data_IF_335566833946
#
_entry.id   IF_335566833946
#
_cell.length_a   1.000
_cell.length_b   1.000
_cell.length_c   1.000
_cell.angle_alpha   90.00
_cell.angle_beta   90.00
_cell.angle_gamma   90.00
#
_symmetry.space_group_name_H-M   'P 1'
#
loop_
_entity.id
_entity.type
_entity.pdbx_description
1 polymer ?
#
# COMPACT_ATOMS: atom_id res chain seq x y z
N UNK A 1 2.51 -6.65 -16.36
CA UNK A 1 1.74 -6.15 -17.13
C UNK A 1 0.86 -4.42 -16.01
N UNK A 2 1.32 -4.38 -15.29
CA UNK A 2 0.43 -3.59 -14.84
C UNK A 2 1.41 -1.62 -15.28
N UNK A 3 2.29 -1.65 -15.66
CA UNK A 3 3.28 -0.83 -16.08
C UNK A 3 2.57 0.03 -17.54
N UNK A 4 2.09 -1.49 -18.52
CA UNK A 4 1.79 -0.86 -20.05
C UNK A 4 0.66 0.16 -19.88
N UNK A 5 -0.79 0.55 -18.79
CA UNK A 5 -1.41 1.07 -18.87
C UNK A 5 -0.77 2.68 -18.57
N UNK A 6 0.19 2.94 -18.03
CA UNK A 6 0.80 4.42 -17.72
C UNK A 6 1.49 4.98 -18.70
N UNK A 7 1.50 4.39 -20.02
CA UNK A 7 1.86 4.92 -21.12
C UNK A 7 0.24 6.07 -21.61
N UNK A 8 -0.72 5.41 -21.40
CA UNK A 8 -2.22 5.95 -21.67
C UNK A 8 -2.33 6.99 -21.21
N UNK A 9 -2.51 6.62 -19.40
CA UNK A 9 -2.87 7.29 -18.28
C UNK A 9 -1.61 8.96 -18.70
N UNK A 10 -0.55 8.79 -19.12
CA UNK A 10 0.62 10.06 -19.21
C UNK A 10 -0.06 10.25 -20.76
N UNK A 11 -0.48 9.26 -21.80
CA UNK A 11 -0.58 10.42 -23.08
C UNK A 11 -1.92 11.42 -23.03
N UNK A 12 -2.65 10.88 -22.01
CA UNK A 12 -4.10 11.89 -21.19
C UNK A 12 -3.74 13.26 -20.82
N UNK A 13 -2.58 13.30 -20.63
CA UNK A 13 -1.77 14.60 -19.92
C UNK A 13 -1.37 15.35 -20.33
N UNK A 14 -1.62 15.45 -22.03
CA UNK A 14 -1.17 16.40 -22.93
C UNK A 14 -2.01 17.40 -23.00
N UNK A 15 -2.11 18.28 -21.74
CA UNK A 15 -2.66 20.04 -21.60
C UNK A 15 -3.53 19.89 -20.35
N UNK A 16 -3.20 19.11 -19.59
CA UNK A 16 -3.62 19.32 -18.15
C UNK A 16 -2.64 18.03 -17.09
N UNK A 17 -2.50 18.36 -15.75
CA UNK A 17 -1.46 18.03 -15.32
C UNK A 17 -1.71 16.54 -14.33
N UNK A 18 -1.42 16.03 -13.22
CA UNK A 18 -1.53 14.45 -12.99
C UNK A 18 -3.00 14.53 -12.77
N UNK A 19 -3.52 15.58 -12.83
CA UNK A 19 -5.28 15.66 -11.96
C UNK A 19 -6.00 15.23 -13.27
N UNK A 20 -5.77 16.07 -14.10
CA UNK A 20 -6.28 15.90 -15.84
C UNK A 20 -6.14 14.11 -15.92
N UNK A 21 -5.11 13.33 -16.21
CA UNK A 21 -4.60 11.97 -15.78
C UNK A 21 -5.61 11.43 -15.42
N UNK A 22 -5.94 11.46 -14.14
CA UNK A 22 -6.88 10.61 -12.83
C UNK A 22 -8.09 11.09 -13.59
N UNK A 23 -8.52 12.26 -14.08
CA UNK A 23 -9.81 12.30 -14.83
C UNK A 23 -10.27 11.77 -15.92
N UNK A 24 -9.12 11.77 -16.81
CA UNK A 24 -9.40 11.20 -17.85
C UNK A 24 -9.57 9.44 -17.95
N UNK A 25 -8.78 9.06 -17.08
CA UNK A 25 -8.69 7.69 -16.41
C UNK A 25 -10.13 7.42 -16.05
N UNK A 26 -10.64 7.91 -15.06
CA UNK A 26 -11.88 7.95 -14.31
C UNK A 26 -13.03 8.28 -15.57
N UNK A 27 -12.55 8.57 -16.57
CA UNK A 27 -13.76 8.63 -17.43
C UNK A 27 -13.68 7.52 -18.40
N UNK A 28 -12.60 6.81 -18.55
CA UNK A 28 -12.14 5.46 -19.54
C UNK A 28 -12.53 4.37 -18.88
N UNK A 29 -12.79 4.38 -17.20
CA UNK A 29 -13.28 3.33 -16.77
C UNK A 29 -14.90 2.76 -16.45
N UNK A 30 -15.97 4.00 -16.97
CA UNK A 30 -16.96 3.51 -17.29
C UNK A 30 -17.90 3.98 -15.47
N UNK A 31 -18.27 4.76 -15.03
CA UNK A 31 -18.57 5.00 -13.89
C UNK A 31 -19.57 3.86 -13.23
N UNK A 32 -20.40 2.96 -14.26
CA UNK A 32 -21.24 2.56 -13.48
C UNK A 32 -21.47 0.78 -13.59
N UNK A 33 -20.82 0.03 -12.71
CA UNK A 33 -20.34 -1.56 -12.61
C UNK A 33 -19.23 -2.12 -11.73
N UNK A 34 -19.44 -3.30 -11.89
CA UNK A 34 -18.07 -3.75 -10.38
C UNK A 34 -17.00 -3.62 -11.59
N UNK A 35 -16.10 -2.71 -10.89
CA UNK A 35 -14.93 -3.03 -12.20
C UNK A 35 -14.16 -4.38 -12.08
N UNK A 36 -13.71 -4.76 -13.30
CA UNK A 36 -12.86 -5.78 -13.98
C UNK A 36 -11.40 -5.55 -13.07
N UNK A 37 -11.11 -7.33 -13.19
CA UNK A 37 -9.50 -7.27 -12.14
C UNK A 37 -8.46 -6.36 -13.26
N UNK A 38 -8.36 -5.87 -14.48
CA UNK A 38 -7.79 -5.40 -14.86
C UNK A 38 -7.53 -4.14 -14.85
N UNK A 39 -8.92 -3.55 -14.74
CA UNK A 39 -9.31 -1.79 -14.18
C UNK A 39 -8.90 -1.60 -12.38
N UNK A 40 -8.90 -2.43 -11.91
CA UNK A 40 -8.77 -2.09 -10.39
C UNK A 40 -6.63 -1.93 -10.51
N UNK A 41 -6.25 -3.34 -11.08
CA UNK A 41 -5.03 -3.19 -11.59
C UNK A 41 -4.22 -1.68 -11.94
N UNK A 42 -5.15 -1.11 -12.49
CA UNK A 42 -4.70 0.05 -13.54
C UNK A 42 -4.83 1.33 -11.91
N UNK A 43 -6.12 1.18 -11.73
CA UNK A 43 -6.20 2.34 -10.68
C UNK A 43 -5.13 2.46 -9.78
N UNK A 44 -4.93 0.77 -8.84
CA UNK A 44 -4.44 1.01 -8.41
C UNK A 44 -2.78 1.72 -8.60
N UNK A 45 -2.11 1.02 -9.44
CA UNK A 45 -1.09 1.35 -10.36
C UNK A 45 -0.62 3.42 -10.32
N UNK A 46 -1.67 3.94 -10.81
CA UNK A 46 -1.77 5.01 -10.69
C UNK A 46 -2.10 5.75 -9.35
N UNK A 47 -2.85 5.01 -8.68
CA UNK A 47 -2.71 5.85 -7.08
C UNK A 47 -1.61 5.33 -6.44
N UNK A 48 -0.56 4.67 -6.31
CA UNK A 48 0.64 4.56 -5.37
C UNK A 48 1.73 5.09 -6.30
N UNK A 49 1.91 5.12 -7.59
CA UNK A 49 2.57 6.36 -8.16
C UNK A 49 2.42 7.66 -7.91
N UNK A 50 1.07 8.09 -8.10
CA UNK A 50 0.92 9.54 -7.77
C UNK A 50 1.12 9.95 -6.33
N UNK A 51 0.81 8.88 -5.82
CA UNK A 51 0.75 9.43 -4.42
C UNK A 51 1.90 9.39 -3.34
N UNK A 52 3.04 8.80 -3.98
CA UNK A 52 3.98 8.29 -3.91
C UNK A 52 5.24 9.93 -4.27
N UNK A 53 4.68 10.17 -5.56
CA UNK A 53 5.10 11.49 -6.41
C UNK A 53 5.23 12.63 -5.27
N UNK A 54 3.54 12.72 -4.83
CA UNK A 54 3.25 14.01 -3.82
C UNK A 54 3.83 13.80 -2.48
N UNK A 55 4.04 13.05 -2.11
CA UNK A 55 4.93 12.21 -0.64
C UNK A 55 5.90 12.97 -0.70
N UNK A 56 6.91 12.44 -1.84
CA UNK A 56 8.63 12.86 -2.54
C UNK A 56 8.21 14.96 -2.52
N UNK A 57 7.63 15.28 -2.87
CA UNK A 57 7.43 17.16 -2.84
C UNK A 57 6.86 17.67 -1.49
N UNK A 58 6.12 16.94 -0.53
CA UNK A 58 6.06 17.35 0.87
C UNK A 58 7.31 17.59 1.59
N UNK A 59 8.39 16.78 1.55
CA UNK A 59 9.67 16.51 2.09
C UNK A 59 10.60 17.37 1.51
N UNK A 60 10.35 17.74 0.65
CA UNK A 60 11.35 18.33 -0.46
C UNK A 60 12.40 18.46 -0.70
N UNK A 61 12.53 16.75 -0.71
CA UNK A 61 13.82 15.77 -1.53
C UNK A 61 13.73 16.13 -2.84
N UNK A 62 14.61 15.42 -4.00
CA UNK A 62 15.11 15.92 -4.72
C UNK A 62 13.71 14.84 -6.06
N UNK A 63 13.01 15.07 -6.93
CA UNK A 63 12.62 13.93 -7.38
C UNK A 63 12.80 13.43 -8.01
N UNK A 64 14.14 13.51 -9.01
CA UNK A 64 14.27 12.56 -9.68
C UNK A 64 15.32 11.47 -9.10
N UNK A 65 15.83 11.78 -8.20
CA UNK A 65 16.61 10.62 -7.02
C UNK A 65 15.41 9.49 -6.49
N UNK A 66 13.91 10.49 -6.52
CA UNK A 66 13.04 9.21 -5.38
C UNK A 66 12.14 8.54 -6.75
N UNK A 67 12.29 9.55 -8.06
CA UNK A 67 11.42 8.44 -8.65
C UNK A 67 12.60 7.45 -9.29
N UNK A 68 13.65 7.44 -9.43
CA UNK A 68 14.88 5.83 -9.54
C UNK A 68 14.58 5.01 -8.13
N UNK A 69 14.74 5.43 -6.67
CA UNK A 69 14.33 4.94 -5.85
C UNK A 69 13.07 4.01 -6.32
N UNK A 70 11.91 4.53 -6.40
CA UNK A 70 10.60 3.78 -6.95
C UNK A 70 10.91 2.84 -7.35
N UNK A 71 11.68 2.93 -8.95
CA UNK A 71 12.05 2.27 -10.22
C UNK A 71 12.27 1.24 -9.75
N UNK A 72 13.96 1.11 -8.76
CA UNK A 72 14.18 0.39 -8.52
C UNK A 72 13.52 -0.99 -7.29
N UNK A 73 12.56 -0.23 -6.59
CA UNK A 73 11.62 -0.92 -5.67
C UNK A 73 10.66 -1.81 -6.06
N UNK A 74 10.19 -1.02 -7.22
CA UNK A 74 8.90 -1.77 -8.04
C UNK A 74 9.40 -2.21 -9.12
N UNK A 75 10.54 -2.63 -9.40
CA UNK A 75 11.47 -3.09 -10.26
C UNK A 75 10.69 -2.55 -11.77
N UNK A 76 10.28 -1.08 -11.62
CA UNK A 76 9.85 -0.79 -13.26
C UNK A 76 10.62 -1.21 -14.60
N UNK A 77 10.05 -2.12 -15.59
CA UNK A 77 10.53 -1.85 -16.77
C UNK A 77 10.87 -0.58 -17.64
N UNK A 78 12.13 -1.16 -18.25
CA UNK A 78 12.63 0.29 -18.87
C UNK A 78 11.77 0.88 -19.62
N UNK A 79 10.74 0.31 -20.54
CA UNK A 79 9.81 1.08 -21.41
C UNK A 79 8.51 1.58 -20.57
N UNK A 80 8.77 2.11 -19.36
CA UNK A 80 8.07 2.67 -18.71
C UNK A 80 8.54 3.41 -17.48
N UNK A 81 9.59 3.38 -17.48
CA UNK A 81 10.26 4.36 -16.30
C UNK A 81 10.05 6.02 -16.79
N UNK A 82 10.17 6.22 -18.54
CA UNK A 82 9.70 7.68 -18.92
C UNK A 82 8.39 8.13 -18.37
N UNK A 83 7.52 6.95 -18.22
CA UNK A 83 6.88 7.33 -18.02
C UNK A 83 5.93 7.66 -16.50
N UNK A 84 7.16 6.84 -15.52
CA UNK A 84 7.03 7.14 -13.99
C UNK A 84 7.41 8.34 -13.68
N UNK A 85 8.65 9.22 -14.47
CA UNK A 85 9.77 10.12 -13.87
C UNK A 85 8.20 11.11 -14.53
N UNK A 86 7.89 11.11 -15.63
CA UNK A 86 6.76 11.61 -16.48
C UNK A 86 5.62 12.26 -15.04
N UNK A 87 5.10 11.18 -14.53
CA UNK A 87 3.97 11.66 -12.98
C UNK A 87 4.72 11.84 -12.27
N UNK A 88 6.06 11.96 -11.74
CA UNK A 88 7.02 12.61 -10.79
C UNK A 88 6.91 14.27 -10.66
N UNK A 89 7.34 14.46 -12.50
CA UNK A 89 7.75 15.69 -12.71
C UNK A 89 5.99 16.38 -13.09
N UNK A 90 5.13 15.41 -13.10
CA UNK A 90 3.93 16.17 -12.85
C UNK A 90 3.24 16.71 -11.65
N UNK A 91 3.22 15.85 -10.47
CA UNK A 91 3.17 16.30 -9.30
C UNK A 91 4.26 17.43 -8.85
N UNK A 92 5.29 17.55 -9.01
CA UNK A 92 6.15 18.68 -8.72
C UNK A 92 5.76 19.94 -9.78
N UNK A 93 4.93 19.99 -10.63
CA UNK A 93 4.81 20.67 -10.96
C UNK A 93 2.39 21.41 -11.00
N UNK A 94 1.90 21.02 -10.04
CA UNK A 94 1.21 20.78 -9.44
C UNK A 94 0.82 21.76 -8.17
N UNK A 95 -0.03 22.66 -8.40
CA UNK A 95 -0.15 23.33 -7.09
C UNK A 95 -1.33 22.73 -6.15
N UNK A 96 -1.81 22.20 -6.59
CA UNK A 96 -2.91 20.81 -6.10
C UNK A 96 -2.15 20.49 -4.93
N UNK A 97 -2.28 20.29 -3.45
CA UNK A 97 -1.78 19.78 -2.26
C UNK A 97 -1.98 18.29 -2.55
N UNK A 98 -1.33 17.37 -1.97
CA UNK A 98 -1.46 15.70 -2.33
C UNK A 98 -3.15 15.12 -1.66
N UNK A 99 -3.53 16.11 -0.77
CA UNK A 99 -4.79 15.77 -0.33
C UNK A 99 -6.12 15.83 -1.85
N UNK A 100 -5.51 16.52 -2.68
CA UNK A 100 -6.85 16.22 -3.64
C UNK A 100 -6.54 15.32 -4.46
N UNK A 101 -5.51 14.83 -4.22
CA UNK A 101 -5.03 13.86 -5.19
C UNK A 101 -5.38 12.60 -4.16
N UNK A 102 -5.29 12.15 -3.33
CA UNK A 102 -5.88 11.18 -2.03
C UNK A 102 -7.47 10.79 -2.46
N UNK A 103 -7.96 12.06 -2.06
CA UNK A 103 -9.71 12.52 -2.51
C UNK A 103 -9.80 11.84 -3.62
N UNK A 104 -9.27 11.98 -4.93
CA UNK A 104 -9.71 11.26 -5.95
C UNK A 104 -9.15 9.68 -5.99
N UNK A 105 -8.08 9.10 -5.01
CA UNK A 105 -8.00 7.77 -5.19
C UNK A 105 -8.87 7.59 -4.14
N UNK A 106 -8.99 7.56 -3.32
CA UNK A 106 -10.41 7.48 -2.29
C UNK A 106 -12.23 7.44 -3.39
N UNK A 107 -12.11 8.00 -4.02
CA UNK A 107 -13.15 7.76 -4.72
C UNK A 107 -12.81 6.48 -5.92
N UNK A 108 -11.95 6.67 -6.49
CA UNK A 108 -11.67 5.61 -7.50
C UNK A 108 -11.82 4.55 -6.65
N UNK A 109 -11.43 3.87 -5.76
CA UNK A 109 -11.09 2.90 -4.95
C UNK A 109 -12.42 2.65 -4.06
N UNK A 110 -13.36 3.35 -3.99
CA UNK A 110 -14.82 3.19 -2.64
C UNK A 110 -15.11 2.79 -2.12
N UNK A 111 -15.53 1.09 -2.97
CA UNK A 111 -15.92 -0.32 -2.48
C UNK A 111 -15.11 -1.24 -2.36
N UNK A 112 -13.38 -0.75 -2.64
CA UNK A 112 -12.40 -1.80 -2.63
C UNK A 112 -11.28 -1.07 -1.34
N UNK A 113 -11.95 -1.39 0.07
CA UNK A 113 -11.12 -1.48 1.39
C UNK A 113 -9.54 -1.75 0.96
N UNK A 114 -9.28 -3.21 0.82
CA UNK A 114 -8.39 -3.96 0.30
C UNK A 114 -7.48 -3.08 -0.48
N UNK A 115 -7.69 -2.74 -1.58
CA UNK A 115 -7.16 -2.66 -2.28
C UNK A 115 -6.82 -0.62 -1.47
N UNK A 116 -7.37 0.19 -0.74
CA UNK A 116 -6.65 1.33 -0.71
C UNK A 116 -5.65 0.68 0.44
N UNK A 117 -5.77 0.41 1.73
CA UNK A 117 -5.16 -0.63 2.60
C UNK A 117 -3.66 -1.30 1.49
N UNK A 118 -3.38 -1.66 0.55
CA UNK A 118 -2.32 -2.18 0.03
C UNK A 118 -1.91 -1.08 -1.20
N UNK A 119 -2.50 -0.14 -1.36
CA UNK A 119 -2.07 1.46 -1.45
C UNK A 119 -1.40 1.90 -0.26
N UNK A 120 -2.11 2.14 0.60
CA UNK A 120 -0.95 2.33 1.85
C UNK A 120 0.00 1.39 2.24
N UNK A 121 -0.07 0.11 2.27
CA UNK A 121 1.66 -0.86 2.49
C UNK A 121 2.51 -0.24 1.74
N UNK A 122 2.06 0.13 0.34
CA UNK A 122 3.37 0.44 -0.64
C UNK A 122 3.86 1.73 0.01
N UNK A 123 2.73 2.67 -0.01
CA UNK A 123 3.60 4.09 0.01
C UNK A 123 4.33 3.67 1.35
N UNK A 124 4.01 3.30 2.53
CA UNK A 124 5.01 2.86 3.63
C UNK A 124 5.91 1.87 3.56
N UNK A 125 6.11 1.30 2.51
CA UNK A 125 7.17 0.36 1.91
C UNK A 125 8.37 1.59 1.13
N UNK A 126 7.75 2.72 0.40
CA UNK A 126 8.57 3.74 -0.29
C UNK A 126 9.24 4.36 0.66
N UNK A 127 8.36 5.17 1.51
CA UNK A 127 9.08 5.94 2.93
C UNK A 127 10.25 5.23 3.56
N UNK A 128 9.90 4.00 4.13
CA UNK A 128 11.29 2.80 4.34
C UNK A 128 11.83 2.38 3.53
N UNK A 129 12.44 2.55 2.68
CA UNK A 129 13.39 2.55 1.67
C UNK A 129 14.55 2.33 2.26
N UNK A 130 14.98 3.57 2.70
CA UNK A 130 16.19 3.54 3.31
C UNK A 130 16.51 2.94 4.89
N UNK A 131 15.26 2.40 5.70
CA UNK A 131 14.89 1.72 6.45
C UNK A 131 14.86 2.66 7.96
N UNK A 132 14.30 3.77 7.65
CA UNK A 132 14.04 5.08 8.71
C UNK A 132 12.44 5.76 8.06
N UNK A 133 11.46 5.75 8.43
CA UNK A 133 10.42 6.31 8.44
C UNK A 133 10.52 7.48 9.01
N UNK A 134 10.74 8.84 8.45
CA UNK A 134 10.88 10.15 8.59
C UNK A 134 9.49 10.05 9.37
N UNK A 135 9.48 11.54 10.59
CA UNK A 135 8.24 12.11 10.63
C UNK A 135 7.28 12.57 10.26
N UNK A 136 7.47 13.41 9.32
CA UNK A 136 7.01 13.65 8.36
C UNK A 136 6.47 13.27 7.11
N UNK A 137 7.07 12.26 6.63
CA UNK A 137 6.66 11.24 5.95
C UNK A 137 5.64 10.35 6.38
N UNK A 138 5.72 10.21 7.68
CA UNK A 138 4.49 9.44 9.25
C UNK A 138 3.42 10.16 9.00
N UNK A 139 3.32 12.06 9.42
CA UNK A 139 2.59 12.66 9.06
C UNK A 139 1.71 12.63 7.60
N UNK A 140 2.69 12.41 7.01
CA UNK A 140 1.80 12.12 5.31
C UNK A 140 0.64 11.31 5.09
N UNK A 141 1.53 9.79 5.20
CA UNK A 141 1.18 8.81 5.50
C UNK A 141 -0.51 8.34 6.52
N UNK A 142 -0.23 8.98 7.63
CA UNK A 142 -1.90 9.03 8.43
C UNK A 142 -2.53 9.82 7.55
N UNK A 143 -2.34 11.42 7.42
CA UNK A 143 -2.97 11.78 6.92
C UNK A 143 -4.08 11.59 5.57
N UNK A 144 -2.76 10.56 4.48
CA UNK A 144 -3.78 9.89 3.33
C UNK A 144 -4.33 9.00 3.97
N UNK A 145 -4.24 8.22 4.56
CA UNK A 145 -4.96 7.17 5.43
C UNK A 145 -6.47 7.49 5.80
N UNK A 146 -6.28 8.86 6.30
CA UNK A 146 -7.72 9.49 6.32
C UNK A 146 -8.39 9.89 5.83
N UNK A 147 -8.28 10.35 4.53
CA UNK A 147 -8.53 10.83 3.02
C UNK A 147 -9.09 9.80 2.68
N UNK A 148 -8.77 8.63 2.62
CA UNK A 148 -8.57 7.40 1.94
C UNK A 148 -9.80 6.69 2.50
N UNK A 149 -10.03 6.68 3.76
CA UNK A 149 -11.03 6.15 4.67
C UNK A 149 -10.84 5.14 5.19
N UNK A 150 -9.26 5.16 5.55
CA UNK A 150 -8.98 3.73 6.83
C UNK A 150 -9.28 4.34 7.85
N UNK A 151 -9.65 3.52 8.99
CA UNK A 151 -9.74 3.39 10.40
C UNK A 151 -8.62 3.98 10.74
N UNK A 152 -8.21 4.68 11.98
CA UNK A 152 -7.11 4.22 12.57
C UNK A 152 -6.82 2.93 13.48
N UNK A 153 -7.23 2.13 13.34
CA UNK A 153 -6.84 0.75 13.50
C UNK A 153 -6.24 0.49 12.35
N UNK A 154 -6.67 0.31 11.30
CA UNK A 154 -5.93 -0.49 10.19
C UNK A 154 -4.85 0.41 9.70
N UNK A 155 -4.29 2.07 9.92
CA UNK A 155 -3.21 2.96 10.02
C UNK A 155 -2.20 2.11 10.42
N UNK A 156 -2.62 2.07 11.88
CA UNK A 156 -1.87 1.55 12.94
C UNK A 156 -1.35 0.11 12.21
N UNK A 157 -2.43 -0.62 12.11
CA UNK A 157 -2.09 -2.34 11.79
C UNK A 157 -0.87 -2.09 10.36
N UNK A 158 -0.85 -1.23 9.37
CA UNK A 158 -0.81 -0.98 8.47
C UNK A 158 1.41 -0.55 8.71
N UNK A 159 1.24 0.82 9.38
CA UNK A 159 2.16 1.25 9.87
C UNK A 159 3.25 0.96 10.68
N UNK A 160 3.01 -0.42 11.79
CA UNK A 160 4.08 -1.60 12.69
C UNK A 160 4.29 -2.63 11.33
N UNK A 161 4.13 -2.83 10.48
CA UNK A 161 4.64 -3.58 9.21
C UNK A 161 5.99 -3.17 9.15
N UNK A 162 6.25 -2.12 9.21
CA UNK A 162 7.48 -1.64 8.41
C UNK A 162 8.04 -0.44 9.72
N UNK A 163 7.53 0.19 10.85
CA UNK A 163 8.12 0.56 11.33
C UNK A 163 8.48 -0.12 13.18
N UNK A 164 10.09 -0.61 13.93
CA UNK A 164 9.93 -1.29 14.41
C UNK A 164 9.97 -0.23 15.58
N UNK A 165 8.47 -0.03 15.93
CA UNK A 165 8.28 0.51 17.34
C UNK A 165 8.27 -1.16 18.39
N UNK A 166 8.57 -0.58 19.70
CA UNK A 166 8.57 -1.89 20.71
C UNK A 166 6.63 -2.35 20.91
N UNK A 167 6.03 -1.96 19.96
CA UNK A 167 4.46 -2.60 19.90
C UNK A 167 4.56 -3.95 20.39
N UNK A 168 3.99 -3.99 21.13
CA UNK A 168 3.35 -5.76 21.60
C UNK A 168 2.93 -6.16 20.70
N UNK A 169 3.18 -7.85 20.54
CA UNK A 169 2.99 -8.57 19.46
C UNK A 169 1.13 -8.72 19.27
N UNK A 170 0.74 -8.25 20.48
CA UNK A 170 -1.29 -8.59 21.04
C UNK A 170 -1.44 -7.22 19.62
N UNK A 171 -0.98 -6.61 19.64
CA UNK A 171 -1.18 -4.50 18.60
C UNK A 171 -0.71 -5.34 16.93
N UNK A 172 0.18 -5.90 16.86
CA UNK A 172 0.79 -6.42 15.55
C UNK A 172 -0.78 -7.17 14.55
N UNK A 173 -1.61 -8.17 15.71
CA UNK A 173 -2.10 -8.91 15.66
C UNK A 173 -4.01 -8.39 16.21
N UNK A 174 -3.53 -6.99 16.32
CA UNK A 174 -5.18 -6.46 16.79
C UNK A 174 -6.09 -7.01 17.41
N UNK A 175 -5.34 -7.61 18.67
CA UNK A 175 -5.90 -8.45 19.94
C UNK A 175 -5.71 -8.25 21.27
N UNK A 176 -6.21 -8.50 21.79
CA UNK A 176 -5.99 -7.98 23.29
C UNK A 176 -5.16 -8.85 23.98
N UNK A 177 -4.56 -8.69 24.72
CA UNK A 177 -3.01 -10.04 25.66
C UNK A 177 -4.49 -10.74 26.45
N UNK A 178 -5.09 -10.20 26.76
CA UNK A 178 -6.31 -10.95 27.42
C UNK A 178 -7.38 -12.02 26.31
N UNK A 179 -7.11 -11.63 24.82
CA UNK A 179 -7.83 -12.53 24.25
C UNK A 179 -7.19 -14.07 24.34
N UNK A 180 -8.12 -15.14 24.38
CA UNK A 180 -7.92 -16.67 24.39
C UNK A 180 -6.92 -16.85 22.86
N UNK A 181 -6.29 -18.07 23.35
CA UNK A 181 -5.63 -18.22 22.03
C UNK A 181 -6.20 -19.17 20.95
N UNK A 182 -7.52 -19.33 21.23
CA UNK A 182 -8.67 -19.54 20.18
C UNK A 182 -9.05 -18.58 19.04
N UNK A 183 -8.96 -16.90 19.98
CA UNK A 183 -9.29 -16.27 19.21
C UNK A 183 -8.19 -15.39 18.64
N UNK A 184 -7.03 -15.49 19.25
CA UNK A 184 -5.75 -15.00 18.92
C UNK A 184 -5.46 -16.62 17.04
N UNK A 185 -5.25 -17.25 17.49
CA UNK A 185 -5.43 -17.89 16.48
C UNK A 185 -6.32 -17.69 15.20
N UNK A 186 -7.30 -17.70 15.64
CA UNK A 186 -8.91 -16.98 14.40
C UNK A 186 -8.35 -16.05 14.04
N UNK A 187 -8.00 -14.60 14.41
CA UNK A 187 -7.61 -13.35 13.95
C UNK A 187 -6.14 -13.79 13.19
N UNK A 188 -4.75 -14.22 13.64
CA UNK A 188 -4.27 -14.76 12.54
C UNK A 188 -4.12 -15.31 11.19
N UNK A 189 -5.21 -16.19 11.09
CA UNK A 189 -5.78 -16.85 10.56
C UNK A 189 -6.37 -15.98 9.29
N UNK A 190 -7.31 -15.19 9.75
CA UNK A 190 -7.74 -13.78 8.89
C UNK A 190 -6.96 -12.95 8.36
N UNK A 191 -5.86 -12.61 8.97
CA UNK A 191 -4.90 -11.91 8.55
C UNK A 191 -4.03 -12.13 7.89
N UNK A 192 -3.55 -13.72 7.50
CA UNK A 192 -2.67 -14.13 6.65
C UNK A 192 -3.85 -14.40 5.37
N UNK A 193 -5.15 -14.65 5.21
CA UNK A 193 -5.51 -14.87 4.14
C UNK A 193 -6.27 -13.95 3.46
N UNK A 194 -6.33 -12.55 4.50
CA UNK A 194 -6.86 -11.33 3.89
C UNK A 194 -5.32 -10.67 3.17
N UNK A 195 -4.37 -10.74 3.84
CA UNK A 195 -2.65 -10.25 3.29
C UNK A 195 -1.87 -11.26 2.48
N UNK A 196 -2.70 -12.58 2.01
CA UNK A 196 -2.15 -12.82 1.28
C UNK A 196 -1.57 -12.34 -0.52
N UNK A 197 -0.70 -12.82 -0.52
CA UNK A 197 0.11 -12.33 -2.28
C UNK A 197 -1.20 -12.79 -2.86
N UNK A 198 -1.07 -13.62 -3.31
CA UNK A 198 -2.43 -14.49 -4.12
C UNK A 198 -3.92 -13.82 -4.13
N UNK A 199 -4.27 -13.59 -2.59
CA UNK A 199 -5.67 -13.41 -2.49
C UNK A 199 -5.95 -11.35 -2.96
N UNK A 200 -4.67 -10.39 -2.79
CA UNK A 200 -4.30 -9.58 -3.17
C UNK A 200 -4.38 -9.41 -4.77
N UNK A 201 -3.55 -10.10 -5.42
CA UNK A 201 -3.66 -10.33 -6.71
C UNK A 201 -5.17 -10.57 -7.38
N UNK A 202 -5.64 -11.20 -6.69
CA UNK A 202 -7.26 -11.36 -7.07
C UNK A 202 -7.77 -10.56 -6.76
N UNK A 203 -7.51 -9.65 -5.96
CA UNK A 203 -8.17 -8.27 -5.75
C UNK A 203 -7.62 -6.95 -6.81
N UNK A 204 -6.61 -7.37 -7.36
CA UNK A 204 -6.32 -6.45 -8.78
C UNK A 204 -5.12 -5.57 -7.99
N UNK A 205 -4.15 -6.20 -6.68
CA UNK A 205 -3.50 -5.77 -6.95
C UNK A 205 -1.98 -6.19 -7.94
N UNK A 206 -1.60 -5.56 -8.64
CA UNK A 206 -0.22 -6.05 -9.63
C UNK A 206 1.00 -6.68 -8.86
N UNK A 207 1.22 -7.62 -9.49
CA UNK A 207 2.75 -8.28 -9.11
C UNK A 207 3.36 -7.49 -8.07
N UNK A 208 3.99 -6.61 -9.05
CA UNK A 208 5.12 -5.63 -8.59
C UNK A 208 5.07 -4.68 -7.24
N UNK A 209 3.57 -5.09 -7.23
CA UNK A 209 3.47 -4.25 -5.42
C UNK A 209 3.21 -4.72 -4.78
N UNK A 210 3.41 -5.74 -4.48
CA UNK A 210 3.18 -7.41 -3.73
C UNK A 210 4.46 -7.08 -2.48
N UNK A 211 5.36 -6.38 -2.37
CA UNK A 211 6.27 -6.33 -1.15
C UNK A 211 5.86 -5.94 -0.25
N UNK A 212 5.20 -4.83 -0.27
CA UNK A 212 4.57 -3.53 1.12
C UNK A 212 3.61 -5.08 1.60
N UNK A 213 3.04 -5.71 1.24
CA UNK A 213 2.10 -6.93 1.81
C UNK A 213 2.94 -7.97 2.46
N UNK A 214 4.05 -8.46 1.48
CA UNK A 214 4.60 -9.49 1.76
C UNK A 214 5.77 -8.90 3.33
N UNK A 215 5.50 -7.90 3.27
CA UNK A 215 6.47 -7.24 4.84
C UNK A 215 5.47 -7.58 5.73
N UNK A 216 4.51 -7.35 5.73
CA UNK A 216 3.25 -7.05 6.78
C UNK A 216 2.93 -8.53 7.26
N UNK A 217 2.66 -9.43 5.82
CA UNK A 217 2.80 -10.67 6.26
C UNK A 217 3.67 -11.26 7.01
N UNK A 218 5.12 -10.72 6.83
CA UNK A 218 6.13 -11.24 7.82
C UNK A 218 5.73 -10.85 9.14
N UNK A 219 5.46 -9.88 9.36
CA UNK A 219 5.69 -9.49 10.42
C UNK A 219 4.31 -9.77 11.79
N UNK A 220 2.86 -10.04 10.81
CA UNK A 220 1.90 -10.68 11.26
C UNK A 220 2.85 -12.11 12.15
N UNK A 221 3.37 -12.47 10.83
CA UNK A 221 3.67 -14.33 11.01
C UNK A 221 5.06 -14.13 12.50
N UNK A 222 5.25 -13.60 12.61
CA UNK A 222 6.30 -13.17 13.57
C UNK A 222 5.61 -12.65 15.45
N UNK A 223 5.09 -11.57 14.74
CA UNK A 223 4.06 -11.31 16.29
C UNK A 223 3.83 -12.71 16.45
N UNK A 224 3.04 -13.40 15.88
CA UNK A 224 1.78 -14.78 16.29
C UNK A 224 2.74 -15.29 17.36
N UNK A 225 4.01 -15.78 16.36
CA UNK A 225 4.94 -16.70 16.67
C UNK A 225 5.73 -16.46 18.12
N UNK A 226 5.80 -14.80 18.81
CA UNK A 226 6.25 -14.53 19.52
C UNK A 226 4.84 -14.59 20.61
N UNK A 227 4.19 -14.50 20.16
CA UNK A 227 2.56 -14.67 20.99
C UNK A 227 2.80 -15.86 21.65
N UNK A 228 2.64 -16.79 20.78
CA UNK A 228 3.06 -18.30 21.12
C UNK A 228 3.82 -18.91 22.15
N UNK A 229 5.65 -18.07 21.84
CA UNK A 229 6.40 -17.96 22.23
C UNK A 229 6.31 -17.79 24.41
N UNK A 230 5.97 -16.99 24.09
CA UNK A 230 5.46 -15.74 25.70
C UNK A 230 4.12 -16.22 26.23
N UNK A 231 3.10 -17.25 25.65
CA UNK A 231 2.19 -18.55 26.33
C UNK A 231 2.62 -19.77 26.24
N UNK A 232 3.60 -20.03 25.91
CA UNK A 232 4.12 -21.28 26.26
C UNK A 232 3.99 -22.76 25.14
N UNK A 233 2.64 -22.24 24.12
CA UNK A 233 2.47 -22.66 23.26
C UNK A 233 2.81 -23.55 22.16
N UNK A 234 4.50 -23.19 22.28
CA UNK A 234 5.23 -23.95 20.56
C UNK A 234 5.55 -25.65 21.14
N UNK A 235 5.42 -25.64 22.23
CA UNK A 235 5.38 -27.11 22.48
C UNK A 235 4.32 -27.78 21.85
N UNK A 236 3.22 -27.65 21.98
CA UNK A 236 2.00 -28.60 21.60
C UNK A 236 1.61 -28.19 20.18
N UNK A 237 2.33 -27.64 19.18
CA UNK A 237 2.39 -27.27 17.90
C UNK A 237 3.28 -28.45 17.48
N UNK A 238 4.38 -29.25 17.54
CA UNK A 238 5.75 -29.59 17.71
C UNK A 238 4.82 -31.49 17.62
N UNK A 239 3.88 -31.27 18.79
CA UNK A 239 3.42 -32.55 19.13
C UNK A 239 2.06 -33.11 18.27
N UNK A 240 1.97 -32.11 17.51
CA UNK A 240 0.14 -32.45 16.47
C UNK A 240 0.96 -32.53 15.57
N UNK A 241 1.76 -32.14 14.85
CA UNK A 241 2.73 -32.31 13.64
C UNK A 241 3.18 -33.21 13.05
N UNK A 242 3.55 -34.23 14.46
CA UNK A 242 4.25 -36.03 13.64
C UNK A 242 3.35 -36.51 13.95
N UNK A 243 3.53 -37.29 12.48
CA UNK A 243 2.85 -38.25 12.14
C UNK A 243 3.01 -39.53 13.23
#
# INVERSE_FOLDING_TARGET
MAWQFLKNAVAATYGGGLRSALEAFKGSLGIDGARSPAQSRVAFTIAVVALAAMMSKADGVSLPVEAQAFERQFSVPDTERAHVRRLYQLASQDVAGYEAYAAQVARLLEDQQDLKISVLECLFHVASADGVLHPDEDRYLAHVSEILGLSQREYRCVRRGFVVDADSPYEVLSVSPAASDKDIKARYRDLVKSHHPDALVAKGVPPEFLAGAERRLAAITAAYEEILSERGLRAERALESSP
#
